data_IF_242761030238
#
_entry.id   IF_242761030238
#
_cell.length_a   1.000
_cell.length_b   1.000
_cell.length_c   1.000
_cell.angle_alpha   90.00
_cell.angle_beta   90.00
_cell.angle_gamma   90.00
#
_symmetry.space_group_name_H-M   'P 1'
#
loop_
_entity.id
_entity.type
_entity.pdbx_description
1 polymer ?
#
# COMPACT_ATOMS: atom_id res chain seq x y z
N UNK A 1 -7.18 -8.79 -22.32
CA UNK A 1 -7.62 -8.34 -21.05
C UNK A 1 -6.22 -8.18 -20.03
N UNK A 2 -6.46 -6.84 -19.44
CA UNK A 2 -5.28 -7.14 -18.52
C UNK A 2 -5.94 -7.49 -16.94
N UNK A 3 -5.15 -8.25 -16.70
CA UNK A 3 -5.67 -9.39 -15.08
C UNK A 3 -6.00 -8.31 -14.26
N UNK A 4 -6.99 -8.72 -13.54
CA UNK A 4 -7.51 -7.82 -12.49
C UNK A 4 -6.52 -8.74 -11.17
N UNK A 5 -6.34 -8.07 -10.20
CA UNK A 5 -5.92 -8.86 -8.86
C UNK A 5 -6.35 -7.92 -7.44
N UNK A 6 -6.14 -9.11 -6.78
CA UNK A 6 -7.34 -8.84 -5.02
C UNK A 6 -6.08 -7.99 -4.23
N UNK A 7 -6.25 -7.25 -4.27
CA UNK A 7 -5.48 -6.95 -2.69
C UNK A 7 -5.98 -6.68 -1.23
N UNK A 8 -5.38 -7.33 -0.30
CA UNK A 8 -5.73 -6.72 0.94
C UNK A 8 -4.95 -5.61 1.52
N UNK A 9 -5.63 -4.39 1.73
CA UNK A 9 -4.90 -2.95 2.35
C UNK A 9 -5.58 -3.15 3.84
N UNK A 10 -4.09 -3.88 4.16
CA UNK A 10 -4.62 -4.11 5.72
C UNK A 10 -4.18 -2.79 6.50
N UNK A 11 -4.28 -2.64 7.96
CA UNK A 11 -3.24 -1.44 8.66
C UNK A 11 -2.15 -1.76 9.20
N UNK A 12 -1.55 -2.62 9.24
CA UNK A 12 -0.39 -3.04 9.64
C UNK A 12 0.34 -3.52 8.57
N UNK A 13 -0.23 -4.95 7.94
CA UNK A 13 0.52 -5.49 6.74
C UNK A 13 -0.59 -5.38 5.02
N UNK A 14 -0.51 -5.44 4.32
CA UNK A 14 -0.83 -5.60 3.39
C UNK A 14 -0.82 -7.20 2.37
N UNK A 15 -1.60 -7.44 1.62
CA UNK A 15 -1.18 -8.66 0.59
C UNK A 15 -1.64 -8.48 -0.92
N UNK A 16 -1.18 -8.92 -2.03
CA UNK A 16 -2.04 -8.85 -3.09
C UNK A 16 -1.93 -10.27 -3.42
N UNK A 17 -2.86 -10.91 -4.10
CA UNK A 17 -2.88 -12.25 -4.79
C UNK A 17 -3.43 -12.15 -6.59
N UNK A 18 -3.76 -13.14 -7.19
CA UNK A 18 -3.79 -12.91 -8.78
C UNK A 18 -4.94 -14.31 -8.69
N UNK A 19 -5.32 -14.48 -9.93
CA UNK A 19 -5.82 -15.22 -10.77
C UNK A 19 -5.34 -16.85 -11.41
N UNK A 20 -4.04 -17.52 -11.08
CA UNK A 20 -3.40 -18.44 -11.53
C UNK A 20 -4.37 -19.52 -12.14
N UNK A 21 -5.15 -19.92 -12.89
CA UNK A 21 -6.03 -21.15 -13.88
C UNK A 21 -7.18 -21.61 -13.37
N UNK A 22 -7.66 -20.24 -12.52
CA UNK A 22 -8.92 -20.17 -11.92
C UNK A 22 -8.62 -19.86 -10.10
N UNK A 23 -7.78 -20.75 -10.03
CA UNK A 23 -6.83 -20.96 -8.10
C UNK A 23 -6.17 -19.05 -7.88
N UNK A 24 -6.77 -18.95 -6.52
CA UNK A 24 -5.98 -17.63 -5.99
C UNK A 24 -4.74 -18.15 -5.72
N UNK A 25 -3.66 -17.23 -6.06
CA UNK A 25 -2.29 -17.03 -5.65
C UNK A 25 -1.57 -16.22 -4.94
N UNK A 26 -1.20 -16.08 -3.81
CA UNK A 26 -0.50 -15.02 -2.99
C UNK A 26 0.47 -14.63 -3.59
N UNK A 27 0.96 -13.21 -4.24
CA UNK A 27 2.31 -13.07 -4.25
C UNK A 27 3.35 -12.74 -3.40
N UNK A 28 4.38 -13.09 -3.59
CA UNK A 28 5.74 -12.50 -2.70
C UNK A 28 5.85 -11.07 -3.21
N UNK A 29 6.26 -10.72 -2.02
CA UNK A 29 6.76 -9.33 -2.53
C UNK A 29 8.25 -9.50 -2.55
N UNK A 30 8.86 -8.34 -3.65
CA UNK A 30 10.45 -7.88 -3.77
C UNK A 30 11.58 -8.71 -2.50
N UNK A 31 11.16 -8.28 -1.09
CA UNK A 31 11.71 -8.86 -0.30
C UNK A 31 11.69 -10.97 0.30
N UNK A 32 10.91 -11.07 -0.65
CA UNK A 32 10.53 -13.22 -0.61
C UNK A 32 9.39 -13.37 0.63
N UNK A 33 8.62 -12.18 0.85
CA UNK A 33 7.53 -11.91 2.03
C UNK A 33 6.24 -11.92 1.43
N UNK A 34 5.30 -13.19 2.02
CA UNK A 34 3.91 -13.06 1.56
C UNK A 34 3.00 -12.18 2.17
N UNK A 35 3.71 -10.47 2.71
CA UNK A 35 2.92 -10.09 3.72
C UNK A 35 4.33 -8.74 3.27
N UNK A 36 3.70 -7.24 3.01
CA UNK A 36 4.23 -6.18 3.21
C UNK A 36 3.74 -5.46 4.32
N UNK A 37 5.11 -4.97 4.91
CA UNK A 37 4.17 -3.85 5.88
C UNK A 37 3.15 -2.91 5.57
N UNK A 38 2.41 -2.33 5.96
CA UNK A 38 1.34 -1.39 5.57
C UNK A 38 2.18 -0.01 6.38
N UNK A 39 4.11 0.31 5.46
CA UNK A 39 4.63 1.56 6.38
C UNK A 39 4.97 1.89 5.09
N UNK A 40 5.80 3.35 5.21
CA UNK A 40 5.98 4.54 4.25
C UNK A 40 6.76 5.36 5.32
N UNK A 41 7.81 5.39 4.76
CA UNK A 41 8.90 5.91 5.03
C UNK A 41 9.80 6.81 3.93
N UNK A 42 9.87 8.06 4.53
CA UNK A 42 10.39 9.04 3.84
C UNK A 42 11.91 9.30 4.12
N UNK A 43 12.99 9.20 3.43
CA UNK A 43 14.47 9.05 3.82
C UNK A 43 14.95 9.77 3.47
N UNK A 44 15.90 10.26 4.01
CA UNK A 44 16.58 11.73 4.07
C UNK A 44 17.60 12.37 3.02
N UNK A 45 17.96 11.11 2.28
CA UNK A 45 17.96 11.21 0.55
C UNK A 45 17.17 11.84 -0.36
N UNK A 46 15.53 11.34 -0.20
CA UNK A 46 14.51 12.28 -0.73
C UNK A 46 13.68 10.76 -1.48
N UNK A 47 15.07 9.56 -1.04
CA UNK A 47 14.20 8.32 -1.43
C UNK A 47 12.97 7.71 -0.44
N UNK A 48 12.02 6.93 -1.23
CA UNK A 48 10.72 6.63 -0.64
C UNK A 48 10.65 5.08 -0.37
N UNK A 49 10.61 4.90 0.87
CA UNK A 49 10.44 3.54 1.20
C UNK A 49 9.67 3.23 1.71
N UNK A 50 8.81 1.69 0.80
CA UNK A 50 7.29 0.96 1.27
C UNK A 50 7.94 -0.29 2.14
N UNK A 51 7.21 -0.76 2.54
CA UNK A 51 7.15 -2.15 3.42
C UNK A 51 8.35 -2.58 3.97
N UNK A 52 9.06 -3.70 4.27
CA UNK A 52 10.08 -4.12 5.49
C UNK A 52 11.52 -3.15 5.23
N UNK A 53 11.76 -2.42 4.04
CA UNK A 53 12.90 -1.53 3.91
C UNK A 53 12.33 0.03 5.13
N UNK A 54 11.35 0.60 5.13
CA UNK A 54 10.50 1.52 5.65
C UNK A 54 9.87 0.84 7.03
N UNK A 55 10.01 -0.55 7.15
CA UNK A 55 9.83 -0.53 8.62
C UNK A 55 11.19 -0.79 9.61
N UNK A 56 12.28 -0.91 9.20
CA UNK A 56 13.23 -1.74 9.86
C UNK A 56 13.91 -0.26 10.34
N UNK A 57 13.97 0.59 9.29
CA UNK A 57 14.43 2.00 9.57
C UNK A 57 13.85 2.80 10.27
N UNK A 58 12.32 2.69 11.12
CA UNK A 58 11.38 3.32 11.83
C UNK A 58 11.27 3.88 13.03
N UNK A 59 12.33 3.35 13.80
CA UNK A 59 12.88 3.57 15.44
C UNK A 59 13.52 4.82 14.99
N UNK A 60 14.25 4.93 14.23
CA UNK A 60 16.01 5.90 14.24
C UNK A 60 15.32 7.10 12.94
N UNK A 61 14.34 6.99 12.56
CA UNK A 61 13.66 8.03 11.35
C UNK A 61 11.61 8.08 11.83
N UNK A 62 11.63 8.21 13.23
CA UNK A 62 10.46 8.08 13.44
C UNK A 62 9.69 9.40 12.59
N UNK A 63 9.72 10.33 12.45
CA UNK A 63 8.95 11.68 12.40
C UNK A 63 9.04 11.72 10.86
N UNK A 64 9.34 10.70 10.54
CA UNK A 64 9.28 10.86 8.44
C UNK A 64 8.71 9.40 8.43
N UNK A 65 8.21 8.49 9.59
CA UNK A 65 8.05 6.94 8.66
C UNK A 65 6.42 7.11 9.70
N UNK A 66 5.13 6.29 8.61
CA UNK A 66 4.47 6.73 8.75
C UNK A 66 3.80 5.13 8.69
N UNK A 67 3.21 4.84 10.06
CA UNK A 67 2.27 3.67 10.47
C UNK A 67 0.41 3.37 10.48
N UNK A 68 0.26 2.72 10.14
CA UNK A 68 -1.27 2.59 10.73
C UNK A 68 -2.19 3.97 9.97
N UNK A 69 -1.18 4.26 8.46
CA UNK A 69 -2.42 5.37 8.08
C UNK A 69 -3.55 5.05 7.44
N UNK A 70 -3.89 3.71 7.10
CA UNK A 70 -5.68 3.22 6.87
C UNK A 70 -6.52 4.07 8.24
N UNK A 71 -5.97 4.13 9.52
CA UNK A 71 -7.09 4.54 10.36
C UNK A 71 -7.27 6.37 10.15
N UNK A 72 -6.63 6.44 9.47
CA UNK A 72 -7.03 8.03 9.05
C UNK A 72 -7.65 8.40 7.38
N UNK A 73 -7.93 6.93 6.97
CA UNK A 73 -8.93 6.77 5.67
C UNK A 73 -9.92 7.69 5.90
N UNK A 74 -10.51 8.31 4.94
CA UNK A 74 -11.52 9.20 4.98
C UNK A 74 -12.00 10.60 5.95
N UNK A 75 -10.60 11.35 6.35
CA UNK A 75 -10.38 12.35 7.34
C UNK A 75 -9.59 13.32 6.83
N UNK A 76 -9.73 14.43 7.22
CA UNK A 76 -8.70 15.69 6.72
C UNK A 76 -6.66 15.45 7.03
N UNK A 77 -6.61 14.02 7.81
CA UNK A 77 -5.31 14.41 8.08
C UNK A 77 -4.22 13.93 7.30
N UNK A 78 -3.20 14.74 7.45
CA UNK A 78 -2.15 15.09 6.55
C UNK A 78 -0.73 14.60 7.43
N UNK A 79 0.18 14.89 6.47
CA UNK A 79 1.19 14.82 6.83
C UNK A 79 2.67 15.76 6.34
N UNK A 80 3.15 16.67 6.79
CA UNK A 80 3.73 17.11 5.71
C UNK A 80 5.22 16.70 6.05
N UNK A 81 6.21 16.77 4.90
CA UNK A 81 7.25 16.42 4.59
C UNK A 81 8.10 16.86 3.90
N UNK A 82 9.38 17.52 3.95
CA UNK A 82 9.83 18.57 3.30
C UNK A 82 9.25 19.62 2.83
N UNK A 83 8.18 20.37 3.18
CA UNK A 83 7.10 21.26 2.41
C UNK A 83 6.50 20.78 1.64
N UNK A 84 6.33 19.30 1.32
CA UNK A 84 4.74 19.13 1.11
C UNK A 84 3.99 18.41 1.98
N UNK A 85 2.90 18.47 1.90
CA UNK A 85 1.54 18.10 2.72
C UNK A 85 1.33 16.39 1.53
N UNK A 86 1.10 15.75 2.53
CA UNK A 86 1.06 14.26 2.16
C UNK A 86 -0.57 13.63 2.70
N UNK A 87 -2.09 13.45 2.41
CA UNK A 87 -2.74 12.99 2.92
C UNK A 87 -2.94 11.15 3.01
N UNK A 88 -3.63 10.56 3.72
CA UNK A 88 -3.41 9.20 3.88
C UNK A 88 -4.01 8.66 2.50
N UNK A 89 -4.55 9.06 1.97
CA UNK A 89 -5.01 8.38 -0.04
C UNK A 89 -3.47 8.33 -0.40
N UNK A 90 -2.86 9.24 -0.50
CA UNK A 90 -1.51 9.50 -0.85
C UNK A 90 -0.14 8.66 -0.74
N UNK A 91 -0.28 8.55 0.93
CA UNK A 91 0.31 7.06 1.66
C UNK A 91 -0.31 6.41 1.22
N UNK A 92 -1.86 5.73 1.52
CA UNK A 92 -1.86 4.20 1.10
C UNK A 92 -1.88 3.89 -0.82
N UNK A 93 -1.55 4.77 -1.39
CA UNK A 93 -1.19 4.81 -3.13
C UNK A 93 0.04 3.90 -2.78
N UNK A 94 0.86 4.41 -1.97
CA UNK A 94 2.46 3.67 -1.86
C UNK A 94 2.28 2.78 -2.11
N UNK A 95 1.91 2.11 -0.51
CA UNK A 95 1.63 0.99 -0.61
C UNK A 95 0.78 -0.18 -1.71
N UNK A 96 0.23 0.27 -2.16
CA UNK A 96 -0.27 -0.39 -3.48
C UNK A 96 -0.05 -0.17 -4.41
N UNK A 97 1.03 0.97 -5.30
CA UNK A 97 1.86 0.75 -6.09
C UNK A 97 3.23 -0.39 -5.86
N UNK A 98 3.39 -0.91 -4.50
CA UNK A 98 4.56 -1.22 -4.57
C UNK A 98 3.90 -2.77 -4.42
N UNK A 99 2.50 -2.88 -3.86
CA UNK A 99 2.18 -4.21 -4.60
C UNK A 99 1.51 -4.21 -5.77
N UNK A 100 0.86 -3.42 -6.73
CA UNK A 100 1.74 -3.44 -7.58
C UNK A 100 2.47 -3.73 -8.53
N UNK A 101 3.57 -2.92 -8.15
CA UNK A 101 4.86 -3.67 -9.20
C UNK A 101 5.35 -4.64 -8.85
N UNK A 102 5.30 -5.36 -7.33
CA UNK A 102 5.36 -7.01 -6.66
C UNK A 102 4.66 -7.99 -7.71
N UNK A 103 3.36 -7.60 -8.27
CA UNK A 103 2.36 -8.55 -8.55
C UNK A 103 2.92 -8.36 -10.22
N UNK A 104 3.09 -7.36 -11.11
CA UNK A 104 3.54 -7.42 -12.40
C UNK A 104 4.80 -7.46 -12.60
N UNK A 105 5.87 -7.86 -11.23
CA UNK A 105 7.13 -8.43 -11.45
C UNK A 105 7.11 -10.31 -11.82
N UNK A 106 5.83 -9.99 -10.97
CA UNK A 106 5.13 -11.82 -10.53
C UNK A 106 4.83 -12.52 -11.89
N UNK A 107 3.95 -11.45 -12.64
CA UNK A 107 2.92 -11.98 -13.59
C UNK A 107 4.00 -11.40 -15.02
N UNK A 108 4.62 -10.87 -15.62
CA UNK A 108 5.37 -10.64 -16.09
C UNK A 108 5.17 -9.42 -17.12
N UNK A 109 3.94 -8.91 -16.47
CA UNK A 109 2.77 -8.14 -17.56
C UNK A 109 2.65 -6.60 -16.53
N UNK A 110 2.18 -5.77 -16.80
CA UNK A 110 1.71 -4.22 -16.29
C UNK A 110 0.37 -4.84 -15.92
N UNK A 111 -0.37 -4.28 -14.96
CA UNK A 111 -1.72 -4.72 -13.86
C UNK A 111 -2.37 -3.18 -14.04
N UNK A 112 -3.21 -3.06 -14.59
CA UNK A 112 -4.17 -1.94 -15.03
C UNK A 112 -5.74 -2.03 -13.46
N UNK A 113 -5.88 -3.13 -13.55
CA UNK A 113 -7.61 -3.17 -12.61
C UNK A 113 -7.42 -4.11 -11.37
N UNK A 114 -7.75 -3.60 -10.30
CA UNK A 114 -7.66 -4.46 -8.76
C UNK A 114 -9.25 -4.26 -7.97
N UNK A 115 -9.22 -5.29 -6.69
CA UNK A 115 -10.59 -5.15 -6.66
C UNK A 115 -9.71 -4.95 -4.75
N UNK A 116 -9.94 -4.18 -4.11
CA UNK A 116 -9.17 -4.13 -2.83
C UNK A 116 -10.15 -4.12 -1.59
N UNK A 117 -9.73 -4.49 -0.51
CA UNK A 117 -10.30 -4.92 0.79
C UNK A 117 -10.61 -3.58 1.57
N UNK A 118 -12.24 -3.41 1.74
CA UNK A 118 -12.27 -1.84 2.97
C UNK A 118 -12.83 -3.03 4.36
N UNK A 119 -12.40 -2.49 5.73
CA UNK A 119 -13.57 -2.72 6.50
C UNK A 119 -14.70 -3.01 6.46
N UNK A 120 -15.77 -3.64 6.67
CA UNK A 120 -17.17 -4.03 6.73
C UNK A 120 -17.89 -2.65 7.19
N UNK A 121 -17.71 -1.57 8.23
CA UNK A 121 -17.79 -0.94 9.13
C UNK A 121 -17.00 0.46 8.36
N UNK A 122 -16.82 0.35 7.34
CA UNK A 122 -16.18 1.37 6.67
C UNK A 122 -17.41 2.04 6.00
N UNK A 123 -17.39 3.56 6.28
CA UNK A 123 -18.56 4.49 6.01
C UNK A 123 -18.13 5.26 4.34
N UNK A 124 -19.14 6.00 3.81
CA UNK A 124 -19.08 5.94 2.66
C UNK A 124 -17.65 6.99 2.45
N UNK A 125 -17.27 8.15 3.10
CA UNK A 125 -16.24 8.99 2.67
C UNK A 125 -14.48 7.85 2.93
N UNK A 126 -14.68 6.87 3.95
CA UNK A 126 -13.82 6.01 4.11
C UNK A 126 -13.63 5.24 2.97
N UNK A 127 -14.75 4.52 2.48
CA UNK A 127 -14.78 3.79 1.03
C UNK A 127 -14.15 4.44 -0.15
N UNK A 128 -14.63 5.83 -0.33
CA UNK A 128 -14.40 6.47 -1.43
C UNK A 128 -13.02 6.89 -1.47
N UNK A 129 -12.61 7.25 0.21
CA UNK A 129 -10.81 7.67 -0.07
C UNK A 129 -9.62 5.88 -0.45
N UNK A 130 -10.20 5.09 -0.28
CA UNK A 130 -9.55 3.99 -0.28
C UNK A 130 -9.49 3.83 -1.98
N UNK A 131 -10.50 4.21 -2.16
CA UNK A 131 -11.02 3.89 -3.95
C UNK A 131 -10.03 5.38 -4.87
N UNK A 132 -9.68 6.40 -4.29
CA UNK A 132 -9.08 7.52 -4.26
C UNK A 132 -7.90 6.83 -4.60
N UNK A 133 -7.42 6.17 -3.22
CA UNK A 133 -6.08 5.56 -3.38
C UNK A 133 -5.36 4.92 -4.59
N UNK A 134 -6.19 4.31 -4.92
CA UNK A 134 -5.46 3.15 -5.98
C UNK A 134 -6.84 2.28 -6.64
#
# INVERSE_FOLDING_TARGET
MARAVGIDLGTTNSVVAVLEGGDPVVVANSEGSRTTPSVVAFARNGEVLVGQPAKNQAVTNVDRTIRSVKRHMGTDWSIEIDGKNYTAQEISARVLQKLKRDAESYLGEDITDAVITVPAYFNDAQRQATKEAG
#
